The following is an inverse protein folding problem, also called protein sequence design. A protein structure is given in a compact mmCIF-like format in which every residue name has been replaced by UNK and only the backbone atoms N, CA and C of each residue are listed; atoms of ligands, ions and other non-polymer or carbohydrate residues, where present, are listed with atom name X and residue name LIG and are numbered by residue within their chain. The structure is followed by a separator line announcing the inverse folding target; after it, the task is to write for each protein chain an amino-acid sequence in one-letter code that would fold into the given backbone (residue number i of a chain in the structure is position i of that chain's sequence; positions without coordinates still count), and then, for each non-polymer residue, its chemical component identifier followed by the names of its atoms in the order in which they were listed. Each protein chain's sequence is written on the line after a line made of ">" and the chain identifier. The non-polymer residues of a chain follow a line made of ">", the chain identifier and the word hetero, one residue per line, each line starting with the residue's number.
data_IF_259549729070
#
_entry.id   IF_259549729070
#
_cell.length_a   1.000
_cell.length_b   1.000
_cell.length_c   1.000
_cell.angle_alpha   90.00
_cell.angle_beta   90.00
_cell.angle_gamma   90.00
#
_symmetry.space_group_name_H-M   'P 1'
#
loop_
_entity.id
_entity.type
_entity.pdbx_description
1 polymer ?
#
# COMPACT_ATOMS: atom_id res chain seq x y z
N UNK A 1 22.77 -4.36 25.73
CA UNK A 1 23.01 -4.09 24.38
C UNK A 1 22.41 -2.71 23.76
N UNK A 2 22.85 -1.72 23.26
CA UNK A 2 22.07 -0.85 22.78
C UNK A 2 21.19 -1.38 21.91
N UNK A 3 19.83 -0.99 21.87
CA UNK A 3 18.98 -1.30 20.18
C UNK A 3 19.07 0.06 19.17
N UNK A 4 20.15 -0.13 18.45
CA UNK A 4 20.27 0.78 17.35
C UNK A 4 18.70 1.15 16.69
N UNK A 5 18.19 1.91 17.79
CA UNK A 5 16.57 2.42 16.51
C UNK A 5 16.81 3.47 15.62
N UNK A 6 17.98 3.13 14.53
CA UNK A 6 17.98 3.73 13.62
C UNK A 6 16.68 3.92 12.37
N UNK A 7 16.62 4.65 12.12
CA UNK A 7 15.04 4.75 11.05
C UNK A 7 15.83 4.42 10.08
N UNK A 8 15.49 3.09 9.49
CA UNK A 8 15.94 3.30 7.92
C UNK A 8 15.05 3.00 6.99
N UNK A 9 15.23 3.47 5.69
CA UNK A 9 13.88 3.42 4.66
C UNK A 9 14.07 2.22 3.96
N UNK A 10 12.53 1.22 3.78
CA UNK A 10 11.81 0.13 3.20
C UNK A 10 11.30 1.25 1.82
N UNK A 11 10.55 -0.17 1.04
CA UNK A 11 10.20 -0.07 0.10
C UNK A 11 8.86 -0.76 -0.14
N UNK A 12 8.01 0.21 -0.31
CA UNK A 12 6.26 -0.27 -1.21
C UNK A 12 5.72 0.03 -2.61
N UNK A 13 6.13 -1.27 -2.72
CA UNK A 13 5.93 -1.10 -4.44
C UNK A 13 4.26 -2.06 -4.00
N UNK A 14 3.63 -1.00 -5.37
CA UNK A 14 2.05 -0.85 -5.40
C UNK A 14 1.74 -1.46 -6.89
N UNK A 15 1.25 -2.46 -7.41
CA UNK A 15 1.08 -2.97 -8.82
C UNK A 15 -0.41 -2.80 -8.96
N UNK A 16 -0.66 -1.76 -9.41
CA UNK A 16 -2.03 -2.10 -10.32
C UNK A 16 -2.20 -2.93 -11.47
N UNK A 17 -2.44 -4.36 -10.85
CA UNK A 17 -2.96 -5.33 -11.56
C UNK A 17 -4.48 -5.95 -11.90
N UNK A 18 -5.37 -4.43 -11.68
CA UNK A 18 -6.66 -4.12 -12.36
C UNK A 18 -6.56 -3.47 -13.67
N UNK A 19 -7.91 -4.04 -14.65
CA UNK A 19 -7.92 -3.25 -15.80
C UNK A 19 -8.10 -1.76 -15.82
N UNK A 20 -8.60 -1.37 -14.37
CA UNK A 20 -8.96 0.20 -13.81
C UNK A 20 -8.32 0.95 -13.84
N UNK A 21 -7.74 2.28 -14.08
CA UNK A 21 -7.09 2.88 -13.46
C UNK A 21 -7.51 3.52 -11.75
N UNK A 22 -6.43 3.38 -11.23
CA UNK A 22 -6.61 3.84 -9.74
C UNK A 22 -6.23 4.92 -9.33
N UNK A 23 -6.43 5.68 -8.50
CA UNK A 23 -6.01 6.50 -7.83
C UNK A 23 -5.57 6.89 -6.36
N UNK A 24 -4.12 6.62 -5.91
CA UNK A 24 -3.37 6.09 -4.73
C UNK A 24 -3.28 7.61 -4.26
N UNK A 25 -3.60 8.35 -3.20
CA UNK A 25 -3.82 9.11 -2.16
C UNK A 25 -3.05 8.76 -0.90
N UNK A 26 -1.72 9.67 -1.16
CA UNK A 26 -0.90 9.43 0.26
C UNK A 26 -1.28 10.33 1.06
N UNK A 27 -0.60 10.07 2.68
CA UNK A 27 -1.26 11.03 3.70
C UNK A 27 -0.92 12.41 3.64
N UNK A 28 -0.10 13.14 3.06
CA UNK A 28 -0.39 14.22 2.40
C UNK A 28 -1.27 14.80 1.67
N UNK A 29 -2.29 14.20 1.42
CA UNK A 29 -2.97 14.53 0.60
C UNK A 29 -2.60 14.84 -0.75
N UNK A 30 -1.29 14.16 -1.34
CA UNK A 30 -0.68 14.22 -2.40
C UNK A 30 -1.88 12.92 -3.43
N UNK A 31 -2.20 12.75 -4.78
CA UNK A 31 -2.33 11.61 -4.78
C UNK A 31 -1.95 11.24 -6.86
N UNK A 32 -1.62 10.82 -6.74
CA UNK A 32 -1.36 9.62 -7.80
C UNK A 32 -2.34 9.10 -8.98
N UNK A 33 -2.15 8.99 -9.91
CA UNK A 33 -2.91 7.94 -10.49
C UNK A 33 -1.68 6.46 -11.21
N UNK A 34 -2.36 5.62 -11.20
CA UNK A 34 -1.66 4.59 -11.76
C UNK A 34 -2.56 3.74 -12.43
N UNK A 35 -1.94 3.75 -13.79
CA UNK A 35 -2.67 2.90 -14.73
C UNK A 35 -3.10 1.28 -15.06
N UNK A 36 -3.61 0.71 -15.18
CA UNK A 36 -3.41 -0.49 -15.72
C UNK A 36 -2.22 -1.67 -16.21
N UNK A 37 -1.87 -2.13 -15.74
CA UNK A 37 -0.30 -2.99 -15.54
C UNK A 37 0.76 -1.72 -14.77
N UNK A 38 0.50 -0.90 -14.55
CA UNK A 38 1.68 0.35 -13.95
C UNK A 38 2.18 -0.27 -11.99
N UNK A 39 2.74 0.14 -11.76
CA UNK A 39 3.52 -0.10 -10.73
C UNK A 39 4.04 1.23 -10.20
N UNK A 40 3.99 1.58 -8.36
CA UNK A 40 4.40 2.61 -8.16
C UNK A 40 4.54 2.31 -6.86
N UNK A 41 6.39 2.87 -6.64
CA UNK A 41 7.23 2.50 -5.81
C UNK A 41 7.19 4.03 -4.79
N UNK A 42 6.99 3.99 -3.46
CA UNK A 42 6.64 4.38 -2.13
C UNK A 42 8.17 3.70 -1.40
N UNK A 43 9.02 5.19 -0.96
CA UNK A 43 9.92 5.18 0.27
C UNK A 43 9.09 5.50 1.55
N UNK A 44 9.00 4.25 2.12
CA UNK A 44 8.75 4.73 3.56
C UNK A 44 9.82 4.70 4.93
N UNK A 45 9.38 4.86 6.02
CA UNK A 45 10.05 4.52 7.08
C UNK A 45 9.82 3.47 7.75
N UNK A 46 10.47 2.56 7.83
CA UNK A 46 10.26 1.44 8.33
C UNK A 46 9.68 1.48 10.01
N UNK A 47 8.78 0.92 10.71
CA UNK A 47 8.30 0.86 12.10
C UNK A 47 6.77 2.16 12.17
N UNK A 48 6.89 3.22 11.03
CA UNK A 48 5.77 4.02 11.26
C UNK A 48 4.66 3.45 10.11
N UNK A 49 3.25 3.91 10.78
CA UNK A 49 2.26 3.94 9.86
C UNK A 49 1.56 4.57 8.96
N UNK A 50 1.77 4.36 7.44
CA UNK A 50 1.56 4.99 6.57
C UNK A 50 0.01 4.57 6.28
N UNK A 51 -1.14 6.40 6.15
CA UNK A 51 -2.25 5.72 5.18
C UNK A 51 -2.47 6.27 4.19
N UNK A 52 -2.80 4.91 3.11
CA UNK A 52 -3.44 5.67 1.73
C UNK A 52 -4.78 4.73 1.68
N UNK A 53 -5.35 5.95 0.65
CA UNK A 53 -6.36 5.19 -0.25
C UNK A 53 -6.69 5.24 -2.03
N UNK A 54 -7.13 4.34 -2.14
CA UNK A 54 -6.89 3.16 -3.14
C UNK A 54 -8.46 3.86 -3.37
N UNK A 55 -8.91 4.68 -4.94
CA UNK A 55 -9.66 4.46 -5.68
C UNK A 55 -9.98 4.01 -6.89
N UNK A 56 -10.95 3.15 -7.38
CA UNK A 56 -11.32 3.04 -9.06
C UNK A 56 -11.43 4.20 -9.33
N UNK A 57 -11.02 4.68 -10.79
CA UNK A 57 -11.64 5.66 -11.89
C UNK A 57 -12.27 4.60 -12.57
N UNK A 58 -13.20 3.76 -12.54
CA UNK A 58 -13.90 3.41 -13.51
C UNK A 58 -15.51 3.40 -12.88
N UNK A 59 -16.58 3.15 -14.02
CA UNK A 59 -17.67 2.81 -13.99
C UNK A 59 -18.66 2.36 -12.51
N UNK A 60 -17.85 1.61 -11.68
CA UNK A 60 -17.86 1.07 -10.64
C UNK A 60 -17.23 1.75 -9.58
N UNK A 61 -17.23 2.73 -8.67
CA UNK A 61 -16.66 3.27 -7.90
C UNK A 61 -16.41 2.52 -6.38
N UNK A 62 -14.71 1.91 -6.34
CA UNK A 62 -14.53 1.19 -5.36
C UNK A 62 -13.61 2.06 -4.85
N UNK A 63 -13.51 1.83 -3.33
CA UNK A 63 -12.55 2.83 -2.58
C UNK A 63 -12.17 1.92 -1.65
N UNK A 64 -10.75 1.87 -1.11
CA UNK A 64 -10.31 0.99 -0.08
C UNK A 64 -9.38 1.73 0.60
N UNK A 65 -8.86 2.03 2.05
CA UNK A 65 -8.11 2.44 2.88
C UNK A 65 -6.91 1.41 3.41
N UNK A 66 -5.62 2.25 3.02
CA UNK A 66 -4.68 0.95 3.28
C UNK A 66 -4.28 1.52 4.46
N UNK A 67 -3.77 0.79 5.66
CA UNK A 67 -3.17 1.33 6.89
C UNK A 67 -1.75 0.19 5.93
N UNK A 68 -0.28 0.91 6.24
CA UNK A 68 0.65 -0.05 6.04
C UNK A 68 1.42 0.41 7.25
N UNK A 69 1.90 -0.48 7.86
CA UNK A 69 3.38 -0.90 8.57
C UNK A 69 4.26 -1.65 8.36
N UNK A 70 5.35 -1.75 7.93
CA UNK A 70 6.20 -2.80 7.89
C UNK A 70 7.90 -2.33 8.35
N UNK A 71 8.34 -2.75 8.15
CA UNK A 71 10.09 -3.43 8.29
C UNK A 71 10.73 -4.06 7.62
N UNK A 72 10.18 -3.87 6.42
CA UNK A 72 11.00 -5.13 5.23
C UNK A 72 9.70 -4.52 4.17
N UNK A 73 10.56 -4.41 3.20
CA UNK A 73 10.16 -4.15 1.64
C UNK A 73 8.71 -5.14 1.16
N UNK A 74 8.20 -4.53 1.07
CA UNK A 74 6.43 -4.51 0.54
C UNK A 74 6.05 -4.64 -1.15
N UNK A 75 5.40 -5.85 -1.44
CA UNK A 75 4.39 -5.67 -2.62
C UNK A 75 3.36 -5.67 -2.29
N UNK A 76 2.58 -5.04 -3.05
CA UNK A 76 0.95 -5.17 -2.82
C UNK A 76 0.59 -5.07 -4.05
N UNK A 77 -0.72 -6.29 -4.33
CA UNK A 77 -1.49 -5.93 -5.61
C UNK A 77 -2.64 -5.31 -5.23
N UNK A 78 -2.86 -4.06 -6.42
CA UNK A 78 -4.21 -3.98 -6.32
C UNK A 78 -5.71 -5.05 -5.97
N UNK A 79 -5.55 -5.93 -6.84
CA UNK A 79 -6.44 -6.99 -6.54
C UNK A 79 -6.82 -8.28 -5.04
N UNK A 80 -5.52 -8.13 -4.60
CA UNK A 80 -5.99 -8.39 -3.16
C UNK A 80 -6.37 -7.65 -2.14
N UNK A 81 -6.04 -6.28 -2.39
CA UNK A 81 -6.35 -4.80 -1.98
C UNK A 81 -8.07 -4.47 -1.36
N UNK A 82 -8.26 -4.80 -2.78
CA UNK A 82 -9.92 -4.70 -3.39
C UNK A 82 -10.76 -5.71 -2.86
N UNK A 83 -10.19 -7.22 -3.23
CA UNK A 83 -10.37 -8.82 -2.08
C UNK A 83 -10.44 -8.71 -0.79
N UNK A 84 -9.50 -7.51 0.02
CA UNK A 84 -9.58 -7.46 1.23
C UNK A 84 -8.48 -8.60 1.81
N UNK A 85 -7.36 -8.68 0.92
CA UNK A 85 -6.59 -10.17 1.35
C UNK A 85 -5.28 -9.22 1.62
N UNK A 86 -5.05 -9.26 3.26
CA UNK A 86 -4.07 -8.43 3.77
C UNK A 86 -2.36 -8.89 2.93
N UNK A 87 -2.74 -9.92 2.27
CA UNK A 87 -1.51 -10.62 1.77
C UNK A 87 -0.24 -9.34 0.64
N UNK A 88 -0.05 -8.33 0.80
CA UNK A 88 1.00 -8.08 0.47
C UNK A 88 2.09 -9.02 0.88
N UNK A 89 3.07 -9.18 0.00
CA UNK A 89 4.34 -10.00 0.50
C UNK A 89 5.03 -9.52 1.24
N UNK A 90 5.19 -9.63 2.70
CA UNK A 90 6.98 -9.70 3.19
C UNK A 90 6.60 -11.26 4.01
N UNK A 91 8.49 -11.87 4.00
CA UNK A 91 8.51 -12.95 4.02
C UNK A 91 8.89 -12.87 5.48
N UNK A 92 8.08 -11.63 6.34
CA UNK A 92 8.63 -11.71 8.13
C UNK A 92 7.43 -11.70 8.75
N UNK A 93 7.18 -12.51 9.53
CA UNK A 93 5.71 -12.47 10.31
C UNK A 93 5.17 -11.32 10.75
N UNK A 94 5.83 -10.44 10.93
CA UNK A 94 6.00 -8.95 11.87
C UNK A 94 5.53 -7.79 10.67
N UNK A 95 5.06 -8.01 9.67
CA UNK A 95 4.57 -6.87 9.04
C UNK A 95 3.27 -6.50 8.82
N UNK A 96 2.39 -5.91 9.55
CA UNK A 96 1.27 -5.55 9.93
C UNK A 96 0.42 -4.46 8.62
N UNK A 97 -0.30 -5.10 7.70
CA UNK A 97 -0.92 -4.37 6.38
C UNK A 97 -2.06 -4.43 6.86
N UNK A 98 -3.03 -3.65 7.49
CA UNK A 98 -4.38 -3.94 7.75
C UNK A 98 -4.87 -2.91 6.27
N UNK A 99 -5.71 -3.75 5.64
CA UNK A 99 -6.59 -3.25 4.61
C UNK A 99 -8.24 -2.83 5.18
N UNK A 100 -8.38 -1.86 4.83
CA UNK A 100 -9.98 -1.80 5.57
C UNK A 100 -10.75 -1.18 4.59
N UNK A 101 -11.83 -1.88 4.29
CA UNK A 101 -12.66 -1.66 3.04
C UNK A 101 -13.72 -0.73 3.51
N UNK A 102 -13.86 0.49 2.92
CA UNK A 102 -15.45 0.74 3.40
C UNK A 102 -16.22 1.03 2.00
N UNK A 103 -17.37 0.45 1.73
CA UNK A 103 -18.42 0.31 0.56
C UNK A 103 -19.15 1.34 0.57
#
# INVERSE_FOLDING_TARGET
>A
MPVNTVAYEIIFEFTNDTPDQLRLTGPSGSSVFVESGQDVVLVLTAGLTYQYVLKQVSMQPRKAQLSVRAWDDLKCRATSVFAGISTCGSAWPGSGITVTRRS
#
